data_IF_197413005159
#
_entry.id   IF_197413005159
#
_cell.length_a   1.000
_cell.length_b   1.000
_cell.length_c   1.000
_cell.angle_alpha   90.00
_cell.angle_beta   90.00
_cell.angle_gamma   90.00
#
_symmetry.space_group_name_H-M   'P 1'
#
loop_
_entity.id
_entity.type
_entity.pdbx_description
1 polymer ?
#
# COMPACT_ATOMS: atom_id res chain seq x y z
N UNK A 1 -34.57 88.84 -44.38
CA UNK A 1 -33.38 88.50 -43.98
C UNK A 1 -33.84 87.62 -43.45
N UNK A 2 -33.54 86.08 -43.89
CA UNK A 2 -33.68 84.81 -43.70
C UNK A 2 -32.92 84.03 -42.94
N UNK A 3 -33.35 83.70 -41.75
CA UNK A 3 -32.30 82.73 -40.69
C UNK A 3 -32.72 81.21 -41.30
N UNK A 4 -31.74 80.64 -41.91
CA UNK A 4 -31.37 79.56 -42.07
C UNK A 4 -31.35 78.49 -40.53
N UNK A 5 -32.31 77.94 -40.18
CA UNK A 5 -32.01 76.78 -39.64
C UNK A 5 -31.43 75.18 -40.23
N UNK A 6 -29.79 75.31 -39.06
CA UNK A 6 -29.49 73.64 -39.49
C UNK A 6 -29.67 72.62 -38.64
N UNK A 7 -29.93 71.35 -39.32
CA UNK A 7 -30.22 70.39 -38.86
C UNK A 7 -29.48 69.83 -37.75
N UNK A 8 -29.44 69.12 -36.47
CA UNK A 8 -28.81 68.44 -35.58
C UNK A 8 -28.67 67.30 -36.19
N UNK A 9 -27.56 66.73 -36.87
CA UNK A 9 -27.38 65.12 -36.45
C UNK A 9 -27.22 64.60 -36.13
N UNK A 10 -27.73 64.13 -35.08
CA UNK A 10 -28.03 62.95 -33.50
C UNK A 10 -27.30 61.79 -33.93
N UNK A 11 -25.75 61.74 -33.82
CA UNK A 11 -25.18 60.56 -34.27
C UNK A 11 -25.92 59.21 -33.78
N UNK A 12 -27.00 58.13 -34.30
CA UNK A 12 -26.95 57.06 -34.48
C UNK A 12 -26.04 56.14 -34.20
N UNK A 13 -24.93 56.55 -34.11
CA UNK A 13 -23.67 55.22 -34.07
C UNK A 13 -23.28 55.04 -32.52
N UNK A 14 -23.30 56.19 -32.11
CA UNK A 14 -22.75 55.54 -30.87
C UNK A 14 -23.93 54.32 -29.73
N UNK A 15 -25.52 54.50 -30.35
CA UNK A 15 -26.05 53.22 -29.36
C UNK A 15 -26.22 51.91 -30.40
N UNK A 16 -25.52 51.89 -31.43
CA UNK A 16 -24.89 50.64 -32.27
C UNK A 16 -23.96 49.89 -31.43
N UNK A 17 -23.09 50.96 -31.21
CA UNK A 17 -21.44 50.35 -30.03
C UNK A 17 -22.10 49.58 -28.84
N UNK A 18 -22.73 50.52 -28.24
CA UNK A 18 -23.17 49.97 -27.12
C UNK A 18 -23.96 48.54 -27.09
N UNK A 19 -24.70 48.50 -27.55
CA UNK A 19 -25.64 47.33 -27.69
C UNK A 19 -24.62 45.97 -28.15
N UNK A 20 -23.51 46.16 -28.90
CA UNK A 20 -22.64 45.30 -29.00
C UNK A 20 -21.78 44.87 -27.73
N UNK A 21 -21.61 45.66 -26.99
CA UNK A 21 -20.39 45.17 -25.70
C UNK A 21 -21.30 44.63 -24.56
N UNK A 22 -22.97 45.27 -24.69
CA UNK A 22 -24.00 44.45 -23.49
C UNK A 22 -23.93 43.08 -24.39
N UNK A 23 -23.95 42.97 -25.44
CA UNK A 23 -24.45 41.66 -26.00
C UNK A 23 -22.75 40.77 -25.14
N UNK A 24 -21.74 41.57 -25.91
CA UNK A 24 -20.33 40.63 -25.75
C UNK A 24 -20.56 40.22 -24.40
N UNK A 25 -20.62 41.29 -23.41
CA UNK A 25 -20.25 40.74 -22.01
C UNK A 25 -21.88 39.77 -21.85
N UNK A 26 -22.96 39.92 -21.84
CA UNK A 26 -24.25 39.15 -22.00
C UNK A 26 -23.33 37.26 -22.08
N UNK A 27 -22.80 37.07 -23.23
CA UNK A 27 -22.62 36.07 -24.04
C UNK A 27 -20.99 35.32 -23.13
N UNK A 28 -20.22 36.60 -22.31
CA UNK A 28 -19.18 35.93 -21.71
C UNK A 28 -19.36 35.51 -20.35
N UNK A 29 -20.53 35.89 -20.03
CA UNK A 29 -21.16 35.61 -18.61
C UNK A 29 -21.82 34.14 -18.88
N UNK A 30 -22.65 33.99 -19.85
CA UNK A 30 -23.06 32.98 -19.92
C UNK A 30 -22.09 31.93 -20.33
N UNK A 31 -21.34 32.16 -21.13
CA UNK A 31 -19.89 31.29 -21.20
C UNK A 31 -19.33 30.61 -19.96
N UNK A 32 -18.88 31.45 -18.96
CA UNK A 32 -18.71 31.48 -17.75
C UNK A 32 -19.49 30.13 -16.87
N UNK A 33 -20.70 30.66 -17.10
CA UNK A 33 -21.18 29.87 -16.61
C UNK A 33 -22.14 28.89 -16.93
N UNK A 34 -21.88 28.48 -17.80
CA UNK A 34 -22.09 27.14 -18.87
C UNK A 34 -20.54 26.42 -18.55
N UNK A 35 -19.31 26.81 -18.80
CA UNK A 35 -18.17 25.95 -17.67
C UNK A 35 -18.38 25.67 -16.84
N UNK A 36 -18.73 26.51 -15.81
CA UNK A 36 -18.65 26.19 -14.15
C UNK A 36 -19.49 25.27 -14.40
N UNK A 37 -21.03 25.16 -14.59
CA UNK A 37 -21.71 24.00 -14.75
C UNK A 37 -21.74 22.86 -15.52
N UNK A 38 -20.60 22.48 -16.49
CA UNK A 38 -20.33 21.62 -16.77
C UNK A 38 -18.93 20.70 -16.34
N UNK A 39 -18.36 21.73 -15.78
CA UNK A 39 -17.43 21.40 -13.98
C UNK A 39 -18.01 20.42 -13.15
N UNK A 40 -19.10 21.03 -12.65
CA UNK A 40 -19.86 20.81 -11.45
C UNK A 40 -20.57 18.90 -12.05
N UNK A 41 -20.58 19.01 -13.16
CA UNK A 41 -21.63 17.95 -14.09
C UNK A 41 -20.76 16.95 -13.95
N UNK A 42 -19.35 16.80 -14.60
CA UNK A 42 -18.17 15.88 -14.23
C UNK A 42 -17.55 15.65 -12.77
N UNK A 43 -17.71 16.47 -12.27
CA UNK A 43 -17.19 15.92 -10.85
C UNK A 43 -18.51 15.10 -10.12
N UNK A 44 -19.87 15.66 -10.36
CA UNK A 44 -21.07 14.87 -9.58
C UNK A 44 -20.91 13.40 -10.46
N UNK A 45 -20.55 13.66 -11.65
CA UNK A 45 -20.48 12.18 -12.34
C UNK A 45 -19.18 11.18 -11.70
N UNK A 46 -18.00 11.90 -11.50
CA UNK A 46 -16.92 11.26 -11.48
C UNK A 46 -17.66 10.48 -9.91
N UNK A 47 -18.16 11.41 -8.89
CA UNK A 47 -18.42 10.70 -7.32
C UNK A 47 -19.48 10.20 -7.28
N UNK A 48 -20.40 9.94 -8.40
CA UNK A 48 -21.40 8.74 -8.84
C UNK A 48 -20.60 7.68 -9.36
N UNK A 49 -19.99 7.43 -10.40
CA UNK A 49 -18.89 6.48 -10.47
C UNK A 49 -18.18 6.24 -9.48
N UNK A 50 -17.30 6.73 -8.51
CA UNK A 50 -16.67 6.01 -7.86
C UNK A 50 -17.92 5.65 -6.36
N UNK A 51 -19.00 6.25 -6.29
CA UNK A 51 -19.82 5.10 -5.13
C UNK A 51 -20.31 3.71 -5.58
N UNK A 52 -20.85 4.35 -7.02
CA UNK A 52 -21.53 2.69 -7.86
C UNK A 52 -19.94 1.64 -7.37
N UNK A 53 -19.19 1.79 -8.30
CA UNK A 53 -17.51 0.91 -7.72
C UNK A 53 -17.28 0.49 -6.60
N UNK A 54 -17.70 1.66 -5.51
CA UNK A 54 -17.34 1.26 -3.86
C UNK A 54 -18.16 -0.12 -4.26
N UNK A 55 -20.03 0.03 -4.70
CA UNK A 55 -21.24 -0.96 -3.86
C UNK A 55 -20.73 -2.26 -4.57
N UNK A 56 -19.77 -2.08 -5.84
CA UNK A 56 -19.86 -3.01 -6.71
C UNK A 56 -18.71 -4.06 -6.14
N UNK A 57 -17.90 -3.36 -4.90
CA UNK A 57 -16.13 -3.82 -4.66
C UNK A 57 -16.90 -4.26 -3.28
N UNK A 58 -18.03 -4.11 -2.54
CA UNK A 58 -18.85 -4.56 -1.39
C UNK A 58 -19.06 -6.02 -1.93
N UNK A 59 -20.11 -5.91 -2.77
CA UNK A 59 -20.67 -7.31 -3.62
C UNK A 59 -19.06 -7.95 -3.91
N UNK A 60 -18.32 -7.72 -4.36
CA UNK A 60 -17.26 -8.70 -4.55
C UNK A 60 -16.53 -9.18 -3.10
N UNK A 61 -16.42 -8.58 -2.51
CA UNK A 61 -15.85 -8.64 -1.12
C UNK A 61 -16.58 -9.44 -0.52
N UNK A 62 -18.19 -9.72 -0.49
CA UNK A 62 -18.94 -10.82 -0.26
C UNK A 62 -19.04 -11.81 -0.63
N UNK A 63 -19.12 -12.11 -1.75
CA UNK A 63 -19.06 -13.09 -2.57
C UNK A 63 -17.16 -13.73 -2.20
N UNK A 64 -16.57 -12.96 -2.54
CA UNK A 64 -15.16 -13.67 -2.08
C UNK A 64 -15.02 -13.95 -0.94
N UNK A 65 -15.39 -13.17 0.11
CA UNK A 65 -15.70 -14.04 1.68
C UNK A 65 -16.06 -15.16 1.78
N UNK A 66 -17.73 -15.35 1.20
CA UNK A 66 -18.11 -16.53 1.02
C UNK A 66 -17.28 -17.72 0.65
N UNK A 67 -16.98 -17.49 -0.71
CA UNK A 67 -16.18 -18.45 -1.18
C UNK A 67 -15.09 -18.74 -0.68
N UNK A 68 -14.16 -17.49 0.60
CA UNK A 68 -12.74 -18.54 1.09
C UNK A 68 -12.92 -19.44 2.41
N UNK A 69 -14.36 -18.59 2.79
CA UNK A 69 -15.13 -19.37 3.94
C UNK A 69 -15.10 -21.00 3.54
N UNK A 70 -15.68 -20.98 2.35
CA UNK A 70 -15.64 -22.24 1.77
C UNK A 70 -14.50 -23.22 1.47
N UNK A 71 -13.22 -22.52 1.60
CA UNK A 71 -12.17 -23.77 1.30
C UNK A 71 -11.66 -24.31 2.46
N UNK A 72 -11.79 -25.47 2.98
CA UNK A 72 -11.55 -26.12 3.73
C UNK A 72 -9.63 -26.47 3.46
N UNK A 73 -9.29 -26.61 2.39
CA UNK A 73 -7.74 -26.86 2.29
C UNK A 73 -6.88 -25.24 2.30
N UNK A 74 -6.74 -24.91 2.92
CA UNK A 74 -6.52 -23.23 3.05
C UNK A 74 -4.60 -23.43 2.23
N UNK A 75 -3.99 -24.12 2.58
CA UNK A 75 -3.06 -24.66 1.71
C UNK A 75 -2.79 -24.79 -0.01
N UNK A 76 -3.87 -25.62 -0.51
CA UNK A 76 -4.22 -25.24 -1.61
C UNK A 76 -4.84 -24.23 -2.16
N UNK A 77 -5.29 -23.35 -1.40
CA UNK A 77 -6.01 -22.25 -2.27
C UNK A 77 -4.63 -20.82 -2.29
N UNK A 78 -3.98 -20.69 -0.83
CA UNK A 78 -2.99 -20.11 -1.33
C UNK A 78 -1.81 -20.63 -1.96
N UNK A 79 -1.47 -21.80 -2.28
CA UNK A 79 -0.38 -22.00 -2.87
C UNK A 79 -0.78 -21.41 -4.63
N UNK A 80 -1.52 -21.62 -5.30
CA UNK A 80 -2.57 -21.04 -6.31
C UNK A 80 -2.62 -19.08 -6.05
N UNK A 81 -2.85 -18.76 -5.22
CA UNK A 81 -2.91 -17.36 -4.80
C UNK A 81 -1.49 -16.44 -4.94
N UNK A 82 -0.97 -17.14 -4.38
CA UNK A 82 0.72 -16.68 -4.35
C UNK A 82 1.58 -16.83 -5.39
N UNK A 83 1.30 -17.79 -6.34
CA UNK A 83 1.79 -18.10 -7.04
C UNK A 83 1.80 -16.90 -8.79
N UNK A 84 0.75 -16.42 -8.71
CA UNK A 84 0.06 -15.57 -9.53
C UNK A 84 -0.75 -14.92 -10.08
N UNK A 85 -1.87 -13.17 -9.90
CA UNK A 85 -2.63 -13.02 -10.32
C UNK A 85 -3.31 -14.17 -10.92
N UNK A 86 -5.12 -14.36 -10.57
CA UNK A 86 -5.67 -14.89 -10.87
C UNK A 86 -6.63 -14.20 -11.39
N UNK A 87 -6.90 -14.29 -12.95
CA UNK A 87 -8.25 -13.77 -13.81
C UNK A 87 -9.56 -14.24 -13.42
N UNK A 88 -10.31 -13.73 -13.21
CA UNK A 88 -12.26 -14.27 -12.93
C UNK A 88 -12.60 -13.03 -13.86
N UNK A 89 -13.27 -14.05 -14.77
CA UNK A 89 -14.14 -13.07 -15.71
C UNK A 89 -15.87 -14.47 -15.59
N UNK A 90 -16.82 -13.40 -15.61
CA UNK A 90 -18.18 -13.94 -15.63
C UNK A 90 -18.48 -14.54 -17.35
N UNK A 91 -19.01 -15.56 -17.65
CA UNK A 91 -19.28 -16.37 -18.83
C UNK A 91 -19.78 -15.02 -19.78
N UNK A 92 -20.73 -14.23 -19.14
CA UNK A 92 -21.19 -13.13 -20.14
C UNK A 92 -20.19 -12.03 -20.52
N UNK A 93 -19.21 -12.00 -19.41
CA UNK A 93 -18.33 -10.59 -19.59
C UNK A 93 -18.49 -10.00 -19.16
N UNK A 94 -19.74 -9.49 -18.03
CA UNK A 94 -19.75 -8.40 -17.74
C UNK A 94 -19.03 -7.60 -16.60
N UNK A 95 -18.10 -8.90 -15.91
CA UNK A 95 -17.24 -8.53 -14.80
C UNK A 95 -16.17 -9.26 -14.94
N UNK A 96 -15.16 -8.53 -14.99
CA UNK A 96 -13.84 -8.88 -14.51
C UNK A 96 -12.97 -8.61 -13.52
N UNK A 97 -12.73 -9.50 -12.87
CA UNK A 97 -11.65 -9.97 -11.54
C UNK A 97 -10.63 -10.11 -11.68
N UNK A 98 -9.57 -9.25 -11.18
CA UNK A 98 -7.94 -10.06 -11.00
C UNK A 98 -7.84 -9.93 -9.32
N UNK A 99 -7.76 -11.63 -8.96
CA UNK A 99 -7.24 -11.28 -7.54
C UNK A 99 -5.71 -12.07 -7.68
N UNK A 100 -5.22 -11.19 -6.89
CA UNK A 100 -3.56 -11.00 -6.27
C UNK A 100 -3.56 -11.44 -4.60
N UNK A 101 -3.23 -12.21 -3.98
CA UNK A 101 -2.73 -12.34 -2.61
C UNK A 101 -1.18 -12.55 -2.58
N UNK A 102 -0.64 -12.16 -1.45
CA UNK A 102 0.80 -12.30 -0.76
C UNK A 102 0.49 -12.66 0.61
N UNK A 103 1.32 -13.27 0.95
CA UNK A 103 1.93 -13.77 2.79
C UNK A 103 2.30 -12.82 3.44
N UNK A 104 1.37 -12.71 4.25
CA UNK A 104 1.48 -11.32 5.51
C UNK A 104 2.56 -11.19 6.41
N UNK A 105 3.30 -12.28 6.18
CA UNK A 105 4.14 -13.01 7.61
C UNK A 105 5.61 -13.71 6.91
N UNK A 106 5.31 -13.42 5.11
CA UNK A 106 6.61 -13.19 4.26
C UNK A 106 7.49 -12.95 4.46
N UNK A 107 7.84 -11.47 5.82
CA UNK A 107 8.82 -11.19 5.47
C UNK A 107 9.29 -11.14 7.45
N UNK A 108 10.29 -10.22 7.50
CA UNK A 108 10.41 -9.65 9.27
C UNK A 108 9.42 -8.49 9.73
N UNK A 109 9.24 -8.69 10.90
CA UNK A 109 8.20 -7.51 10.84
C UNK A 109 9.34 -6.39 11.41
N UNK A 110 8.93 -5.09 11.15
CA UNK A 110 9.58 -4.16 11.49
C UNK A 110 9.33 -3.58 12.87
N UNK A 111 8.43 -3.95 13.44
CA UNK A 111 8.36 -4.12 14.89
C UNK A 111 9.08 -4.51 15.77
N UNK A 112 9.76 -5.61 15.55
CA UNK A 112 10.33 -6.51 15.84
C UNK A 112 11.87 -5.49 16.07
N UNK A 113 12.10 -4.69 15.38
CA UNK A 113 13.38 -4.03 16.24
C UNK A 113 12.97 -3.23 17.78
N UNK A 114 12.11 -3.10 18.06
CA UNK A 114 12.15 -2.48 19.13
C UNK A 114 11.89 -3.45 20.58
N UNK A 115 12.22 -4.94 20.05
CA UNK A 115 12.14 -6.15 21.11
C UNK A 115 13.45 -6.54 21.33
N UNK A 116 14.27 -5.52 21.83
CA UNK A 116 15.86 -5.09 22.14
C UNK A 116 15.60 -6.01 24.01
N UNK A 117 14.95 -5.47 24.38
CA UNK A 117 14.44 -6.35 26.05
C UNK A 117 13.81 -7.33 26.22
N UNK A 118 13.22 -7.96 24.87
CA UNK A 118 12.05 -8.99 25.33
C UNK A 118 12.82 -10.53 25.09
N UNK A 119 13.45 -11.23 25.99
CA UNK A 119 14.18 -12.36 25.68
C UNK A 119 13.14 -13.49 24.73
N UNK A 120 12.10 -13.19 25.26
CA UNK A 120 10.88 -14.15 24.19
C UNK A 120 11.04 -13.95 22.87
N UNK A 121 11.10 -12.79 22.04
CA UNK A 121 11.66 -12.42 21.16
C UNK A 121 12.62 -12.31 20.56
N UNK A 122 13.69 -12.19 21.26
CA UNK A 122 15.15 -12.22 21.03
C UNK A 122 15.77 -12.46 19.80
N UNK A 123 15.33 -14.06 18.50
CA UNK A 123 15.42 -14.29 17.65
C UNK A 123 14.85 -13.39 16.39
N UNK A 124 13.35 -13.00 16.97
CA UNK A 124 12.87 -12.26 16.20
C UNK A 124 13.80 -10.58 16.04
N UNK A 125 14.07 -10.29 17.19
CA UNK A 125 14.89 -9.24 17.04
C UNK A 125 16.42 -9.28 16.58
N UNK A 126 16.96 -10.08 16.73
CA UNK A 126 18.49 -10.41 15.83
C UNK A 126 17.95 -10.74 14.54
N UNK A 127 16.97 -10.98 13.88
CA UNK A 127 16.63 -10.96 12.74
C UNK A 127 15.96 -9.36 11.90
N UNK A 128 15.80 -8.95 12.34
CA UNK A 128 15.14 -7.56 12.38
C UNK A 128 16.12 -6.26 12.82
N UNK A 129 17.09 -6.94 13.47
CA UNK A 129 18.33 -6.13 13.29
C UNK A 129 18.98 -6.37 12.15
N UNK A 130 19.44 -7.56 12.27
CA UNK A 130 20.54 -8.45 10.83
C UNK A 130 20.19 -8.06 9.60
N UNK A 131 18.60 -8.15 9.36
CA UNK A 131 17.93 -7.06 7.64
C UNK A 131 18.67 -6.17 7.72
N UNK A 132 18.40 -5.08 9.04
CA UNK A 132 18.28 -3.49 8.95
C UNK A 132 19.55 -3.29 8.82
N UNK A 133 20.94 -3.51 9.27
CA UNK A 133 21.86 -3.58 9.28
C UNK A 133 22.66 -3.83 7.62
N UNK A 134 21.97 -5.18 7.23
CA UNK A 134 22.67 -5.38 5.71
C UNK A 134 22.14 -4.65 4.79
N UNK A 135 21.00 -4.01 4.98
CA UNK A 135 20.71 -3.36 4.23
C UNK A 135 21.00 -2.02 4.43
N UNK A 136 21.54 -1.15 5.50
CA UNK A 136 21.79 0.10 5.65
C UNK A 136 23.31 -0.24 5.01
N UNK A 137 24.24 -1.32 5.56
CA UNK A 137 25.90 -1.39 4.55
C UNK A 137 25.65 -1.40 2.96
N UNK A 138 24.45 -2.30 2.85
CA UNK A 138 24.30 -2.67 1.30
C UNK A 138 23.71 -1.05 0.41
N UNK A 139 23.22 -0.43 0.93
CA UNK A 139 23.15 0.43 0.03
C UNK A 139 23.62 1.91 1.10
N UNK A 140 24.52 1.52 1.37
CA UNK A 140 25.63 2.78 2.18
C UNK A 140 24.47 4.22 2.70
N UNK A 141 24.03 3.71 3.49
CA UNK A 141 22.95 4.83 4.47
C UNK A 141 23.96 5.68 4.87
N UNK A 142 23.72 6.67 5.02
CA UNK A 142 24.92 7.52 5.53
C UNK A 142 24.64 7.55 7.32
N UNK A 143 23.29 8.08 7.75
CA UNK A 143 23.24 7.89 9.52
C UNK A 143 21.99 7.00 9.49
N UNK A 144 22.19 5.58 9.63
CA UNK A 144 21.70 4.12 9.61
C UNK A 144 20.82 4.90 11.03
N UNK A 145 21.97 4.80 11.99
CA UNK A 145 21.92 4.74 13.79
C UNK A 145 20.55 6.19 14.09
N UNK A 146 20.36 7.24 12.89
CA UNK A 146 19.09 7.96 13.02
C UNK A 146 17.96 7.95 11.99
N UNK A 147 18.22 6.97 11.45
CA UNK A 147 17.01 5.96 10.41
C UNK A 147 16.35 5.40 11.54
N UNK A 148 17.16 4.09 12.59
CA UNK A 148 17.11 3.45 13.05
C UNK A 148 16.27 4.13 14.47
N UNK A 149 16.57 5.03 14.83
CA UNK A 149 15.98 5.43 15.66
C UNK A 149 15.07 6.17 15.85
N UNK A 150 14.57 7.03 14.31
CA UNK A 150 13.23 7.29 14.03
C UNK A 150 11.85 6.69 13.74
N UNK A 151 12.72 5.02 13.63
CA UNK A 151 11.84 3.59 13.63
C UNK A 151 11.39 3.40 15.04
N UNK A 152 12.32 3.22 15.83
CA UNK A 152 11.96 2.81 16.91
C UNK A 152 11.54 3.77 18.02
N UNK A 153 11.22 5.12 17.31
CA UNK A 153 10.18 6.67 17.80
C UNK A 153 8.71 5.83 17.62
N UNK A 154 8.40 5.90 16.70
CA UNK A 154 7.57 5.65 15.92
C UNK A 154 7.02 3.88 16.28
N UNK A 155 7.56 3.22 16.56
CA UNK A 155 7.22 1.69 17.02
C UNK A 155 6.98 1.84 18.63
N UNK A 156 7.24 2.82 19.09
CA UNK A 156 6.73 3.23 20.43
C UNK A 156 7.71 2.48 21.70
N UNK A 157 9.16 2.24 21.31
CA UNK A 157 10.28 1.47 22.11
C UNK A 157 11.02 1.74 22.62
N UNK A 158 10.92 3.12 22.68
CA UNK A 158 11.88 4.08 23.31
C UNK A 158 11.12 5.15 24.75
N UNK A 159 11.53 4.77 25.96
CA UNK A 159 11.30 4.91 27.22
C UNK A 159 12.17 6.17 26.98
N UNK A 160 12.75 6.94 26.09
CA UNK A 160 13.43 7.54 26.64
C UNK A 160 13.03 9.51 25.78
N UNK A 161 12.55 8.98 24.79
CA UNK A 161 11.97 10.51 24.28
C UNK A 161 10.61 11.32 24.15
N UNK A 162 10.10 11.74 25.15
CA UNK A 162 8.99 12.16 25.76
C UNK A 162 8.23 13.34 24.91
N UNK A 163 8.24 12.62 23.87
CA UNK A 163 6.94 14.22 22.64
C UNK A 163 5.94 13.40 22.80
N UNK A 164 5.67 11.96 23.45
CA UNK A 164 4.54 11.08 23.25
C UNK A 164 3.16 12.29 23.71
N UNK A 165 2.73 12.94 24.40
CA UNK A 165 2.05 13.67 24.97
C UNK A 165 1.64 14.76 23.38
N UNK A 166 2.17 14.90 22.82
CA UNK A 166 1.64 15.87 21.57
C UNK A 166 0.66 15.32 20.62
N UNK A 167 0.86 13.98 20.30
CA UNK A 167 0.00 13.50 19.16
C UNK A 167 -0.98 12.44 19.63
N UNK A 168 -2.12 12.83 19.60
CA UNK A 168 -3.73 12.37 20.35
C UNK A 168 -3.80 11.13 18.95
N UNK A 169 -2.65 11.09 17.49
CA UNK A 169 -3.32 10.50 16.62
C UNK A 169 -2.29 9.30 16.25
N UNK A 170 -1.32 9.19 17.20
CA UNK A 170 -0.16 8.15 16.95
C UNK A 170 -1.16 6.41 17.60
N UNK A 171 -1.23 5.61 16.33
CA UNK A 171 -1.26 4.64 17.24
C UNK A 171 -0.48 4.07 17.66
N UNK A 172 -0.72 3.89 18.88
CA UNK A 172 -0.01 2.94 19.81
C UNK A 172 0.56 1.38 19.27
N UNK A 173 0.26 0.97 18.24
CA UNK A 173 0.38 -0.18 18.00
C UNK A 173 1.93 -0.34 16.98
N UNK A 174 2.79 0.51 17.02
CA UNK A 174 4.00 0.24 16.31
C UNK A 174 3.37 0.58 14.21
N UNK A 175 4.04 0.20 13.36
CA UNK A 175 4.23 1.06 12.22
C UNK A 175 3.53 -0.77 11.20
N UNK A 176 2.00 -0.32 11.53
CA UNK A 176 1.53 -1.48 10.72
C UNK A 176 0.90 -0.87 8.76
N UNK A 177 1.34 -0.32 8.78
CA UNK A 177 1.35 -0.04 7.09
C UNK A 177 2.36 0.04 6.46
N UNK A 178 2.83 -0.02 5.26
CA UNK A 178 3.79 0.86 4.49
C UNK A 178 4.06 1.73 3.87
N UNK A 179 2.96 2.90 4.24
CA UNK A 179 2.61 4.21 4.18
C UNK A 179 3.31 4.51 5.64
N UNK A 180 2.74 4.38 6.48
CA UNK A 180 3.24 4.67 7.81
C UNK A 180 4.84 4.52 8.03
N UNK A 181 5.43 3.59 6.85
CA UNK A 181 7.28 3.47 7.31
C UNK A 181 7.76 4.07 6.32
N UNK A 182 6.94 4.51 4.79
CA UNK A 182 7.32 5.23 3.68
C UNK A 182 7.40 7.01 4.22
N UNK A 183 6.58 7.30 5.40
CA UNK A 183 6.32 8.41 5.86
C UNK A 183 7.81 8.57 6.80
N UNK A 184 8.05 7.89 7.08
CA UNK A 184 9.39 7.77 7.79
C UNK A 184 10.71 8.10 6.83
N UNK A 185 10.40 7.02 5.96
CA UNK A 185 11.75 7.45 5.05
C UNK A 185 12.08 8.59 4.44
N UNK A 186 10.74 9.43 4.22
CA UNK A 186 11.07 10.60 3.68
C UNK A 186 11.35 11.66 3.87
N UNK A 187 11.20 11.54 6.19
CA UNK A 187 11.40 12.67 6.41
C UNK A 187 13.04 12.08 6.86
N UNK A 188 13.36 10.81 7.21
CA UNK A 188 15.11 10.79 6.92
C UNK A 188 15.42 11.10 6.06
N UNK A 189 15.17 10.92 4.74
CA UNK A 189 15.39 11.53 3.62
C UNK A 189 15.30 13.17 4.00
N UNK A 190 14.70 13.45 3.87
CA UNK A 190 14.49 14.88 4.15
C UNK A 190 15.63 15.66 5.14
N UNK A 191 15.56 15.23 6.12
CA UNK A 191 16.86 15.44 7.07
C UNK A 191 18.19 15.48 7.07
N UNK A 192 18.18 14.27 6.11
CA UNK A 192 19.75 13.43 6.17
C UNK A 192 20.14 13.82 4.72
N UNK A 193 19.32 14.40 4.09
CA UNK A 193 19.81 14.48 2.51
C UNK A 193 20.23 12.83 1.64
N UNK A 194 19.87 12.09 2.01
CA UNK A 194 20.06 10.81 1.66
C UNK A 194 19.19 9.72 0.50
N UNK A 195 18.98 10.36 -0.54
CA UNK A 195 18.74 9.53 -2.05
C UNK A 195 18.70 7.95 -1.82
N UNK A 196 19.83 7.64 -1.27
CA UNK A 196 19.79 6.22 -1.52
C UNK A 196 18.15 5.58 -0.51
N UNK A 197 17.83 6.20 0.16
CA UNK A 197 17.10 5.17 1.13
C UNK A 197 15.61 4.79 0.21
N UNK A 198 15.08 5.71 -0.58
CA UNK A 198 14.53 5.33 -1.21
C UNK A 198 14.69 4.30 -2.74
N UNK A 199 15.55 3.72 -2.34
CA UNK A 199 16.27 2.54 -3.48
C UNK A 199 15.85 1.42 -3.10
N UNK A 200 15.87 1.55 -1.76
CA UNK A 200 15.55 -0.37 -1.05
C UNK A 200 14.63 -0.77 -1.09
N UNK A 201 14.65 -1.65 -1.82
CA UNK A 201 12.76 -2.69 -1.99
C UNK A 201 13.13 -3.16 -0.64
N UNK A 202 12.25 -2.14 0.67
CA UNK A 202 12.05 -2.73 2.09
C UNK A 202 10.83 -3.56 2.20
N UNK A 203 9.84 -3.43 1.43
CA UNK A 203 8.66 -4.56 1.06
C UNK A 203 9.16 -5.91 0.78
N UNK A 204 10.18 -6.36 0.01
CA UNK A 204 11.12 -7.42 0.17
C UNK A 204 10.92 -8.38 1.53
N UNK A 205 11.61 -7.60 2.48
CA UNK A 205 12.60 -7.91 3.50
C UNK A 205 11.85 -7.42 4.81
N UNK A 206 10.78 -6.65 5.00
CA UNK A 206 9.95 -6.56 6.59
C UNK A 206 8.47 -6.53 5.64
N UNK A 207 7.41 -7.23 6.55
CA UNK A 207 6.40 -7.00 6.81
C UNK A 207 5.94 -5.81 8.14
N UNK A 208 4.54 -5.48 7.65
CA UNK A 208 4.15 -3.60 8.61
C UNK A 208 2.70 -4.58 9.13
N UNK A 209 3.17 -5.76 10.24
CA UNK A 209 2.28 -6.18 10.87
C UNK A 209 1.99 -5.70 12.52
N UNK A 210 0.83 -5.53 13.26
CA UNK A 210 0.93 -5.66 14.24
C UNK A 210 1.37 -7.06 15.29
N UNK A 211 2.60 -6.64 15.96
CA UNK A 211 3.56 -7.52 17.16
C UNK A 211 2.27 -7.94 17.78
N UNK A 212 2.25 -9.23 18.03
CA UNK A 212 1.63 -10.16 18.90
C UNK A 212 2.24 -10.26 20.24
N UNK A 213 1.61 -10.71 20.88
CA UNK A 213 2.35 -10.87 22.33
C UNK A 213 2.53 -12.28 22.73
N UNK A 214 2.31 -13.52 22.01
CA UNK A 214 2.83 -15.07 21.71
C UNK A 214 4.19 -14.61 20.62
N UNK A 215 4.98 -15.38 21.38
CA UNK A 215 5.89 -15.92 20.20
C UNK A 215 5.56 -16.69 18.96
N UNK A 216 4.33 -17.36 19.32
CA UNK A 216 4.02 -17.97 18.01
C UNK A 216 3.04 -17.14 16.87
N UNK A 217 2.55 -15.90 17.11
CA UNK A 217 2.12 -14.99 16.73
C UNK A 217 3.16 -13.86 15.88
N UNK A 218 4.01 -14.43 16.00
CA UNK A 218 6.05 -13.24 15.55
C UNK A 218 6.68 -14.32 15.19
N UNK A 219 5.77 -15.05 13.83
CA UNK A 219 6.71 -16.01 13.06
C UNK A 219 6.66 -15.66 11.55
N UNK A 220 7.56 -15.47 11.05
CA UNK A 220 8.07 -15.21 9.19
C UNK A 220 7.62 -17.26 8.84
N UNK A 221 6.43 -16.97 7.97
CA UNK A 221 6.03 -18.28 7.01
C UNK A 221 7.36 -18.24 6.29
N UNK A 222 7.74 -19.74 6.83
CA UNK A 222 9.28 -20.55 6.11
C UNK A 222 8.79 -21.18 5.18
N UNK A 223 7.74 -21.58 4.56
CA UNK A 223 7.33 -21.71 3.57
C UNK A 223 7.18 -20.75 1.99
N UNK A 224 7.01 -18.93 2.08
CA UNK A 224 6.67 -18.22 1.26
C UNK A 224 7.63 -17.04 1.57
N UNK A 225 8.99 -16.98 2.46
CA UNK A 225 10.21 -16.38 2.60
C UNK A 225 10.87 -15.72 1.28
N UNK A 226 11.14 -14.56 0.66
CA UNK A 226 11.73 -14.27 -0.34
C UNK A 226 13.01 -15.26 -0.35
N UNK A 227 13.49 -15.34 -2.03
CA UNK A 227 15.30 -15.46 -1.96
C UNK A 227 16.15 -14.28 -1.65
N UNK A 228 15.42 -13.03 -1.36
CA UNK A 228 16.49 -11.94 -1.01
C UNK A 228 16.54 -12.22 0.76
N UNK A 229 15.27 -12.11 1.37
CA UNK A 229 15.49 -12.03 2.78
C UNK A 229 16.24 -13.48 3.35
N UNK A 230 15.76 -14.66 2.77
CA UNK A 230 16.82 -16.05 3.21
C UNK A 230 18.14 -15.74 2.88
N UNK A 231 18.29 -15.07 1.95
CA UNK A 231 19.83 -14.61 1.40
C UNK A 231 20.34 -13.86 2.70
N UNK A 232 19.43 -12.80 2.93
CA UNK A 232 20.22 -11.93 4.57
C UNK A 232 20.24 -12.75 5.84
N UNK A 233 18.71 -13.34 5.83
CA UNK A 233 18.93 -13.89 7.22
C UNK A 233 20.04 -15.49 7.25
N UNK A 234 20.19 -16.60 6.52
CA UNK A 234 21.04 -17.36 6.44
C UNK A 234 22.48 -16.85 5.60
N UNK A 235 23.01 -15.93 5.38
CA UNK A 235 24.31 -16.05 4.40
C UNK A 235 24.41 -16.44 3.63
N UNK A 236 23.78 -16.53 2.56
CA UNK A 236 23.66 -17.67 1.63
C UNK A 236 23.64 -16.98 0.51
N UNK A 237 24.64 -16.84 -0.94
CA UNK A 237 24.86 -16.01 -1.98
C UNK A 237 23.42 -16.49 -2.89
N UNK A 238 22.87 -15.17 -2.96
CA UNK A 238 21.21 -14.70 -3.57
C UNK A 238 21.72 -15.47 -4.79
N UNK A 239 22.25 -16.03 -5.82
CA UNK A 239 22.46 -16.98 -6.84
C UNK A 239 21.75 -17.39 -6.63
N UNK A 240 22.45 -18.83 -5.83
CA UNK A 240 22.22 -19.89 -5.11
C UNK A 240 20.57 -20.15 -4.62
N UNK A 241 20.57 -18.96 -3.77
CA UNK A 241 18.95 -18.89 -3.17
C UNK A 241 18.17 -18.94 -4.23
N UNK A 242 18.29 -18.05 -5.35
CA UNK A 242 17.32 -18.08 -6.56
C UNK A 242 16.95 -19.21 -7.44
N UNK A 243 18.50 -20.10 -8.17
CA UNK A 243 18.48 -21.43 -8.28
C UNK A 243 17.63 -22.29 -7.78
N UNK A 244 17.97 -22.48 -5.97
CA UNK A 244 17.52 -23.79 -5.49
C UNK A 244 16.38 -23.52 -4.61
N UNK A 245 15.98 -22.68 -4.40
CA UNK A 245 14.51 -21.86 -3.49
C UNK A 245 13.59 -21.80 -4.08
N UNK A 246 12.70 -22.67 -4.23
CA UNK A 246 11.47 -21.56 -4.64
C UNK A 246 10.49 -22.11 -3.37
N UNK A 247 9.47 -21.05 -3.43
CA UNK A 247 8.15 -20.77 -2.13
C UNK A 247 7.34 -21.52 -2.39
N UNK A 248 6.80 -22.24 -1.13
CA UNK A 248 5.99 -23.25 -1.27
C UNK A 248 6.47 -24.41 -1.94
N UNK A 249 7.68 -24.58 -2.32
CA UNK A 249 8.26 -26.02 -2.75
C UNK A 249 9.29 -27.38 -2.24
N UNK A 250 9.98 -26.27 -1.23
CA UNK A 250 10.48 -27.48 -0.83
C UNK A 250 11.20 -26.66 0.90
N UNK A 251 10.88 -27.41 1.81
CA UNK A 251 10.36 -27.01 3.19
C UNK A 251 12.41 -26.27 3.80
N UNK A 252 12.02 -25.02 4.29
CA UNK A 252 13.29 -24.05 4.41
C UNK A 252 14.46 -24.77 5.48
N UNK A 253 13.58 -25.64 6.25
CA UNK A 253 14.85 -26.01 7.36
C UNK A 253 15.71 -27.23 6.29
N UNK A 254 15.33 -27.52 5.19
CA UNK A 254 16.00 -28.91 4.66
C UNK A 254 16.81 -28.42 3.81
N UNK A 255 16.72 -26.94 2.44
CA UNK A 255 17.34 -26.09 2.25
C UNK A 255 18.15 -25.83 2.98
N UNK A 256 17.89 -24.97 3.67
CA UNK A 256 18.94 -24.11 4.73
C UNK A 256 19.96 -25.11 5.28
N UNK A 257 20.13 -26.24 5.83
CA UNK A 257 21.01 -27.24 6.21
C UNK A 257 21.60 -27.88 4.86
N UNK A 258 20.83 -27.70 3.60
CA UNK A 258 21.68 -28.17 2.71
C UNK A 258 22.83 -27.55 2.44
N UNK A 259 22.50 -26.25 2.71
CA UNK A 259 23.51 -25.43 2.11
C UNK A 259 24.27 -24.83 2.96
N UNK A 260 24.01 -25.65 4.19
CA UNK A 260 25.10 -25.23 5.03
C UNK A 260 24.97 -24.36 6.07
N UNK A 261 23.68 -23.79 6.47
CA UNK A 261 23.33 -22.70 7.03
C UNK A 261 22.74 -23.00 8.73
N UNK A 262 22.73 -22.29 9.89
CA UNK A 262 21.93 -22.82 10.69
C UNK A 262 20.61 -22.35 10.82
N UNK A 263 19.44 -23.23 11.00
CA UNK A 263 18.28 -23.09 10.87
C UNK A 263 17.64 -23.11 12.28
N UNK A 264 16.91 -21.68 12.83
CA UNK A 264 16.09 -20.89 13.41
C UNK A 264 14.93 -21.33 13.75
N UNK A 265 14.68 -22.49 14.46
CA UNK A 265 13.46 -22.83 14.56
C UNK A 265 12.35 -21.84 15.17
N UNK A 266 12.78 -20.89 15.96
CA UNK A 266 12.06 -19.94 16.79
C UNK A 266 11.38 -18.89 15.94
N UNK A 267 12.28 -18.91 14.72
CA UNK A 267 11.79 -17.68 14.09
C UNK A 267 10.74 -18.25 12.59
N UNK A 268 10.54 -19.48 12.04
CA UNK A 268 9.83 -19.75 11.33
C UNK A 268 8.81 -20.46 11.35
N UNK A 269 7.53 -20.38 11.30
CA UNK A 269 6.57 -21.34 11.03
C UNK A 269 6.91 -22.61 10.34
N UNK A 270 6.43 -24.00 10.74
CA UNK A 270 6.77 -25.29 10.11
C UNK A 270 5.43 -25.25 8.80
N UNK A 271 4.34 -24.78 9.87
CA UNK A 271 2.76 -24.87 8.49
C UNK A 271 3.01 -23.57 7.65
N UNK A 272 1.82 -23.41 6.63
CA UNK A 272 1.83 -22.50 6.59
C UNK A 272 1.23 -21.74 7.39
N UNK A 273 1.26 -20.26 7.68
CA UNK A 273 0.69 -19.06 8.11
C UNK A 273 -0.65 -18.66 7.42
N UNK A 274 -1.62 -19.14 7.86
CA UNK A 274 -2.94 -18.41 7.31
C UNK A 274 -2.97 -17.10 7.00
N UNK A 275 -2.72 -16.36 6.68
CA UNK A 275 -2.26 -14.62 6.64
C UNK A 275 -2.14 -14.34 5.53
N UNK A 276 -2.96 -13.86 4.67
CA UNK A 276 -2.65 -13.68 2.98
C UNK A 276 -3.35 -11.97 3.15
N UNK A 277 -2.84 -10.80 2.57
CA UNK A 277 -3.24 -9.83 1.79
C UNK A 277 -3.27 -9.74 0.68
N UNK A 278 -4.65 -9.67 -0.02
CA UNK A 278 -5.32 -9.88 -0.71
C UNK A 278 -5.34 -8.20 -1.85
N UNK A 279 -5.20 -8.37 -2.98
CA UNK A 279 -5.24 -7.32 -3.83
C UNK A 279 -6.34 -7.93 -5.04
N UNK A 280 -7.48 -7.09 -5.11
CA UNK A 280 -8.53 -7.02 -5.71
C UNK A 280 -8.40 -5.63 -7.15
N UNK A 281 -8.35 -5.82 -8.29
CA UNK A 281 -8.42 -5.18 -9.19
C UNK A 281 -9.70 -5.56 -9.94
N UNK A 282 -10.79 -4.39 -10.10
CA UNK A 282 -11.60 -4.54 -11.13
C UNK A 282 -11.89 -3.91 -12.53
N UNK A 283 -12.93 -4.22 -13.46
CA UNK A 283 -13.33 -3.50 -14.14
C UNK A 283 -14.56 -2.56 -14.44
N UNK A 284 -15.06 -1.32 -13.75
CA UNK A 284 -16.45 -1.05 -13.90
C UNK A 284 -16.73 0.22 -14.44
N UNK A 285 -17.23 -0.31 -15.70
CA UNK A 285 -17.95 0.97 -16.71
C UNK A 285 -16.62 1.90 -17.52
N UNK A 286 -16.10 0.87 -17.34
CA UNK A 286 -14.77 1.07 -18.36
C UNK A 286 -13.76 1.54 -17.77
N UNK A 287 -13.44 1.64 -16.60
CA UNK A 287 -12.78 1.78 -15.35
C UNK A 287 -11.98 0.93 -14.57
N UNK A 288 -10.72 0.84 -14.23
CA UNK A 288 -10.29 -0.23 -13.02
C UNK A 288 -10.49 0.38 -12.15
N UNK A 289 -10.97 -0.47 -11.18
CA UNK A 289 -10.82 0.21 -9.69
C UNK A 289 -9.98 -1.06 -8.91
N UNK A 290 -9.49 -0.50 -7.53
CA UNK A 290 -9.01 -1.21 -6.39
C UNK A 290 -9.32 -1.55 -5.00
N UNK A 291 -9.43 -2.72 -4.98
CA UNK A 291 -10.34 -2.44 -3.09
C UNK A 291 -8.60 -3.99 -2.69
N UNK A 292 -8.53 -3.90 -1.13
CA UNK A 292 -7.80 -4.94 -0.79
C UNK A 292 -9.12 -5.27 0.56
N UNK A 293 -8.27 -6.66 0.93
CA UNK A 293 -8.32 -7.56 2.07
C UNK A 293 -7.43 -8.49 2.61
N UNK A 294 -7.73 -8.48 4.16
CA UNK A 294 -6.91 -9.75 4.64
C UNK A 294 -7.88 -10.56 4.74
N UNK A 295 -7.39 -11.91 4.46
CA UNK A 295 -7.65 -13.90 5.24
C UNK A 295 -6.43 -13.61 6.26
N UNK A 296 -7.32 -13.70 7.81
CA UNK A 296 -6.31 -14.48 8.54
C UNK A 296 -7.04 -15.27 9.54
N UNK A 297 -6.47 -16.43 9.91
CA UNK A 297 -7.28 -17.83 10.07
C UNK A 297 -8.52 -18.03 9.64
N UNK A 298 -7.97 -17.41 8.45
CA UNK A 298 -10.05 -17.92 7.39
C UNK A 298 -10.76 -16.80 7.60
N UNK A 299 -10.61 -15.48 8.14
CA UNK A 299 -11.45 -14.39 8.75
C UNK A 299 -11.21 -13.26 7.64
N UNK A 300 -12.04 -13.08 6.77
CA UNK A 300 -11.66 -12.33 5.73
C UNK A 300 -12.00 -10.88 6.29
N UNK A 301 -11.18 -10.06 6.93
CA UNK A 301 -11.30 -8.88 7.40
C UNK A 301 -10.56 -7.59 6.23
N UNK A 302 -10.55 -6.20 7.27
CA UNK A 302 -9.58 -5.04 6.79
C UNK A 302 -10.21 -4.84 5.21
N UNK A 303 -11.27 -4.54 4.79
CA UNK A 303 -11.92 -4.46 3.36
C UNK A 303 -11.50 -3.07 3.50
N UNK A 304 -10.71 -2.45 1.95
CA UNK A 304 -10.32 -1.16 2.02
C UNK A 304 -10.34 -0.82 0.66
N UNK A 305 -11.35 0.20 0.26
CA UNK A 305 -11.48 0.78 -1.20
C UNK A 305 -10.53 1.59 -1.36
N UNK A 306 -9.30 1.59 -2.89
CA UNK A 306 -8.80 2.69 -2.82
C UNK A 306 -9.36 3.93 -4.50
N UNK A 307 -10.37 3.35 -4.80
CA UNK A 307 -10.90 4.36 -5.48
C UNK A 307 -9.98 3.71 -7.38
N UNK A 308 -10.24 4.34 -7.89
CA UNK A 308 -10.31 4.44 -9.57
C UNK A 308 -8.49 4.42 -9.24
N UNK A 309 -8.01 3.70 -10.13
CA UNK A 309 -6.21 3.63 -10.87
C UNK A 309 -5.75 3.97 -12.15
#
# INVERSE_FOLDING_TARGET
MHKQAQPFHHSVAYKKGFALILTLSALTVIIALTAVLISYLDEARKDSSNSKAMIQADLYYADIKQVFKGFKDRKALYSVLYLSPIPLRSPDGRFSVIIACKPMAGGVNVNWLAKDNDANLSNQYEAAQKVFDVLAQSYNIEDASKLEEMLLEEIGGGNQYVLKEQSRLRQKNGIITYKQFADILDRYQFTSDDSKIGKIPWEKYFVFNKTGNDPQENLVDGNYISAELLSVLFDIDLETVKDEWAPGGLELKTFVEKTGGTYKQNLFSKELLNQAHCEIQYDYEGERFLFTFEDIDGEVKNFEFFGKQ
#
